data_IF_119278389646
#
_entry.id   IF_119278389646
#
_cell.length_a   1.000
_cell.length_b   1.000
_cell.length_c   1.000
_cell.angle_alpha   90.00
_cell.angle_beta   90.00
_cell.angle_gamma   90.00
#
_symmetry.space_group_name_H-M   'P 1'
#
loop_
_entity.id
_entity.type
_entity.pdbx_description
1 polymer ?
#
# COMPACT_ATOMS: atom_id res chain seq x y z
N UNK A 1 -2.33 3.88 19.52
CA UNK A 1 -1.37 3.32 18.14
C UNK A 1 -1.92 4.00 17.15
N UNK A 2 -1.02 4.76 16.78
CA UNK A 2 -1.59 5.73 15.51
C UNK A 2 -1.24 4.96 14.22
N UNK A 3 -2.33 4.90 13.66
CA UNK A 3 -3.01 4.34 12.42
C UNK A 3 -2.07 5.06 11.11
N UNK A 4 -1.20 4.14 10.36
CA UNK A 4 -0.56 5.09 9.01
C UNK A 4 -1.50 5.04 7.93
N UNK A 5 -1.58 6.28 7.24
CA UNK A 5 -2.13 6.50 6.19
C UNK A 5 -1.59 5.21 5.28
N UNK A 6 -2.66 5.28 4.34
CA UNK A 6 -2.29 3.92 2.96
C UNK A 6 -1.34 4.76 1.82
N UNK A 7 -1.09 6.05 2.30
CA UNK A 7 -0.31 7.14 1.59
C UNK A 7 1.48 6.98 1.24
N UNK A 8 1.73 6.26 2.76
CA UNK A 8 3.06 6.08 3.29
C UNK A 8 3.33 5.24 2.62
N UNK A 9 2.65 3.93 2.56
CA UNK A 9 2.88 2.64 1.64
C UNK A 9 3.27 3.44 0.30
N UNK A 10 2.20 4.02 -0.06
CA UNK A 10 2.25 4.46 -1.69
C UNK A 10 3.69 4.51 -2.18
N UNK A 11 4.19 6.05 -0.98
CA UNK A 11 5.24 6.32 -1.60
C UNK A 11 6.60 5.34 -1.42
N UNK A 12 6.27 4.28 -0.33
CA UNK A 12 7.70 3.60 -0.71
C UNK A 12 7.48 3.15 -1.95
N UNK A 13 6.19 3.02 -2.65
CA UNK A 13 6.14 2.09 -3.69
C UNK A 13 7.30 2.65 -4.92
N UNK A 14 6.89 4.32 -4.62
CA UNK A 14 7.58 5.47 -5.72
C UNK A 14 8.61 4.80 -6.47
N UNK A 15 8.82 4.90 -7.40
CA UNK A 15 9.69 4.86 -8.27
C UNK A 15 10.46 3.05 -7.79
N UNK A 16 9.42 1.61 -7.33
CA UNK A 16 9.89 0.27 -7.18
C UNK A 16 8.80 -0.32 -7.49
N UNK A 17 8.97 -1.53 -8.42
CA UNK A 17 8.06 -2.37 -8.82
C UNK A 17 8.00 -4.05 -7.53
N UNK A 18 6.79 -4.11 -7.25
CA UNK A 18 6.70 -5.18 -6.10
C UNK A 18 5.71 -6.56 -6.57
N UNK A 19 5.33 -7.41 -5.93
CA UNK A 19 4.70 -8.37 -6.01
C UNK A 19 4.00 -8.65 -4.76
N UNK A 20 2.70 -8.65 -4.68
CA UNK A 20 1.82 -8.63 -2.95
C UNK A 20 2.58 -9.34 -2.06
N UNK A 21 3.35 -10.22 -2.34
CA UNK A 21 4.47 -11.35 -1.25
C UNK A 21 5.18 -10.30 -0.90
N UNK A 22 6.20 -9.99 -1.85
CA UNK A 22 7.28 -8.49 -1.53
C UNK A 22 6.60 -7.54 -0.71
N UNK A 23 5.62 -6.48 -1.53
CA UNK A 23 4.92 -5.62 -1.06
C UNK A 23 4.44 -5.89 0.39
N UNK A 24 3.92 -6.92 1.58
CA UNK A 24 3.59 -7.22 2.41
C UNK A 24 4.74 -7.16 2.91
N UNK A 25 5.84 -8.08 2.67
CA UNK A 25 6.99 -8.13 3.73
C UNK A 25 7.91 -6.33 3.62
N UNK A 26 7.64 -5.68 2.73
CA UNK A 26 8.26 -4.61 2.64
C UNK A 26 7.78 -3.79 3.80
N UNK A 27 6.27 -3.87 3.78
CA UNK A 27 5.44 -3.07 4.77
C UNK A 27 5.58 -3.44 6.18
N UNK A 28 5.94 -4.82 6.29
CA UNK A 28 5.52 -5.16 7.55
C UNK A 28 7.42 -5.65 8.25
N UNK A 29 7.85 -4.79 7.64
CA UNK A 29 9.40 -4.59 7.54
C UNK A 29 10.02 -3.10 8.14
N UNK A 30 9.37 -2.13 7.53
CA UNK A 30 9.32 -1.42 7.18
C UNK A 30 8.22 -0.04 8.89
N UNK A 31 7.23 -0.91 8.63
CA UNK A 31 5.94 -0.13 9.19
C UNK A 31 5.90 -1.12 10.97
N UNK A 32 6.08 -2.78 10.45
CA UNK A 32 5.53 -3.26 11.71
C UNK A 32 5.11 -4.28 11.29
N UNK A 33 4.61 -5.29 11.66
CA UNK A 33 3.71 -6.68 11.61
C UNK A 33 2.07 -5.99 12.05
N UNK A 34 2.13 -5.69 13.13
CA UNK A 34 1.22 -5.14 14.09
C UNK A 34 0.27 -3.63 13.35
N UNK A 35 1.47 -3.11 12.57
CA UNK A 35 0.67 -1.85 12.07
C UNK A 35 -0.26 -2.18 11.33
N UNK A 36 -1.48 -1.34 11.47
CA UNK A 36 -2.51 -0.76 11.12
C UNK A 36 -2.40 0.37 10.31
N UNK A 37 -3.07 0.13 8.94
CA UNK A 37 -3.30 1.61 7.96
C UNK A 37 -4.80 1.70 7.87
N UNK A 38 -5.03 3.04 7.23
CA UNK A 38 -5.99 3.95 7.09
C UNK A 38 -6.26 4.42 5.47
N UNK A 39 -7.20 4.43 5.20
CA UNK A 39 -7.59 5.43 4.08
C UNK A 39 -8.83 5.84 3.92
N UNK A 40 -8.32 7.09 3.26
CA UNK A 40 -10.15 7.99 3.28
C UNK A 40 -11.36 7.57 3.15
N UNK A 41 -11.50 5.96 3.04
CA UNK A 41 -12.85 5.47 2.69
C UNK A 41 -12.83 4.18 3.53
N UNK A 42 -11.75 4.11 4.53
CA UNK A 42 -11.22 2.45 5.43
C UNK A 42 -10.59 2.64 6.05
N UNK A 43 -10.97 1.87 7.24
CA UNK A 43 -9.63 2.52 8.23
C UNK A 43 -9.35 0.62 8.95
N UNK A 44 -8.54 0.50 9.96
CA UNK A 44 -7.98 -0.54 10.51
C UNK A 44 -7.75 -1.64 9.80
N UNK A 45 -7.27 -1.70 8.46
CA UNK A 45 -6.59 -2.75 7.63
C UNK A 45 -5.45 -3.07 8.05
N UNK A 46 -4.80 -4.53 8.16
CA UNK A 46 -4.06 -4.73 7.88
C UNK A 46 -2.84 -5.13 6.42
N UNK A 47 -2.02 -5.09 6.77
CA UNK A 47 -0.79 -5.17 5.32
C UNK A 47 -1.92 -5.62 4.61
N UNK A 48 -2.15 -6.80 4.22
CA UNK A 48 -2.99 -7.74 2.99
C UNK A 48 -4.13 -6.89 2.55
N UNK A 49 -4.68 -6.59 3.40
CA UNK A 49 -6.19 -5.78 3.32
C UNK A 49 -6.25 -4.55 2.69
N UNK A 50 -4.82 -3.65 2.89
CA UNK A 50 -4.48 -2.92 2.56
C UNK A 50 -4.02 -3.23 0.81
N UNK A 51 -3.70 -3.99 0.51
CA UNK A 51 -2.96 -4.06 -0.76
C UNK A 51 -4.29 -4.67 -1.74
N UNK A 52 -5.15 -5.56 -0.96
CA UNK A 52 -6.56 -5.70 -1.92
C UNK A 52 -6.81 -4.77 -2.27
N UNK A 53 -7.06 -3.72 -1.33
CA UNK A 53 -7.72 -3.01 -1.15
C UNK A 53 -7.06 -1.63 -2.16
N UNK A 54 -6.30 -1.41 -2.31
CA UNK A 54 -5.52 -0.86 -3.53
C UNK A 54 -5.49 -1.29 -4.95
N UNK A 55 -5.20 -2.86 -5.03
CA UNK A 55 -6.05 -3.65 -6.32
C UNK A 55 -6.86 -3.47 -6.29
N UNK A 56 -8.41 -3.52 -5.89
CA UNK A 56 -9.59 -3.25 -5.83
C UNK A 56 -9.90 -1.92 -6.48
N UNK A 57 -9.30 -0.81 -5.85
CA UNK A 57 -8.97 0.91 -6.04
C UNK A 57 -8.66 0.70 -7.81
N UNK A 58 -7.97 0.08 -8.21
CA UNK A 58 -7.44 -0.13 -9.43
C UNK A 58 -6.22 1.08 -8.70
N UNK A 59 -5.50 1.48 -8.04
CA UNK A 59 -4.45 2.08 -7.54
C UNK A 59 -2.65 1.47 -8.48
N UNK A 60 -3.55 -0.17 -8.04
CA UNK A 60 -1.90 -0.80 -8.86
C UNK A 60 -1.90 -1.15 -10.03
N UNK A 61 -0.93 -0.41 -10.64
CA UNK A 61 -0.73 -0.57 -12.30
C UNK A 61 0.29 -2.07 -12.20
N UNK A 62 -0.09 -2.46 -13.46
CA UNK A 62 0.91 -4.13 -13.18
C UNK A 62 1.80 -3.75 -14.48
N UNK A 63 3.17 -4.29 -14.06
CA UNK A 63 4.18 -4.12 -14.53
C UNK A 63 4.88 -5.49 -14.80
N UNK A 64 5.67 -5.23 -15.84
CA UNK A 64 5.95 -6.84 -16.68
C UNK A 64 6.72 -7.53 -15.32
N UNK A 65 6.75 -7.19 -14.17
CA UNK A 65 7.55 -8.04 -12.99
C UNK A 65 6.88 -7.60 -11.46
N UNK A 66 5.52 -7.49 -11.64
CA UNK A 66 4.88 -7.05 -10.95
C UNK A 66 3.97 -5.87 -10.64
N UNK A 67 3.66 -5.04 -9.75
CA UNK A 67 3.16 -3.55 -9.96
C UNK A 67 3.58 -2.48 -9.35
N UNK A 68 3.19 -1.41 -9.42
CA UNK A 68 3.69 -0.48 -9.26
C UNK A 68 2.40 0.28 -8.39
N UNK A 69 2.65 1.30 -8.10
CA UNK A 69 1.68 2.26 -7.36
C UNK A 69 1.35 3.26 -8.51
N UNK A 70 0.42 4.11 -8.84
CA UNK A 70 -0.14 5.07 -9.72
C UNK A 70 -0.16 6.26 -8.49
N UNK A 71 0.83 6.62 -8.27
CA UNK A 71 0.92 8.08 -7.05
C UNK A 71 0.49 8.87 -7.58
N UNK A 72 -0.13 9.07 -9.03
CA UNK A 72 -1.04 10.39 -9.44
C UNK A 72 -2.44 9.80 -9.08
N UNK A 73 -2.86 8.71 -8.82
CA UNK A 73 -4.34 8.97 -7.83
C UNK A 73 -4.29 8.68 -6.49
N UNK A 74 -3.23 8.93 -6.17
CA UNK A 74 -2.87 9.74 -4.49
C UNK A 74 -3.84 10.96 -3.98
N UNK A 75 -4.40 10.64 -2.77
CA UNK A 75 -5.33 11.80 -2.58
C UNK A 75 -4.46 12.86 -2.15
N UNK A 76 -4.07 13.81 -1.78
CA UNK A 76 -3.32 14.92 -1.41
C UNK A 76 -4.26 15.16 -0.27
N UNK A 77 -5.16 14.88 0.48
CA UNK A 77 -5.70 15.35 1.86
C UNK A 77 -4.71 15.38 2.73
#
# INVERSE_FOLDING_TARGET
MEQLHAHEVLHMMEGNSYSEASLKEAIVKTFGEDQRFYTCSAENMDADELIVFLKQKGKFMPIENGFTVDITKVCNH
#
